data_IF_722603577091
#
_entry.id   IF_722603577091
#
_cell.length_a   1.000
_cell.length_b   1.000
_cell.length_c   1.000
_cell.angle_alpha   90.00
_cell.angle_beta   90.00
_cell.angle_gamma   90.00
#
_symmetry.space_group_name_H-M   'P 1'
#
loop_
_entity.id
_entity.type
_entity.pdbx_description
1 polymer ?
#
# COMPACT_ATOMS: atom_id res chain seq x y z
N UNK A 1 -24.66 -53.19 5.47
CA UNK A 1 -25.15 -52.69 5.06
C UNK A 1 -23.77 -51.07 6.08
N UNK A 2 -23.40 -50.35 4.50
CA UNK A 2 -22.67 -49.12 4.83
C UNK A 2 -23.75 -47.79 5.03
N UNK A 3 -23.18 -46.53 5.99
CA UNK A 3 -23.60 -45.50 5.91
C UNK A 3 -23.55 -44.98 4.30
N UNK A 4 -24.61 -44.57 3.29
CA UNK A 4 -24.06 -43.31 2.19
C UNK A 4 -23.54 -42.05 3.20
N UNK A 5 -22.32 -41.22 3.07
CA UNK A 5 -21.98 -40.36 3.39
C UNK A 5 -23.06 -39.27 2.04
N UNK A 6 -23.89 -38.45 2.48
CA UNK A 6 -24.59 -37.51 2.03
C UNK A 6 -23.06 -36.66 1.29
N UNK A 7 -23.68 -35.98 0.65
CA UNK A 7 -22.60 -34.30 -0.49
C UNK A 7 -22.73 -33.60 0.21
N UNK A 8 -21.72 -32.81 0.89
CA UNK A 8 -21.30 -31.51 1.50
C UNK A 8 -21.97 -30.62 0.35
N UNK A 9 -23.30 -29.86 0.75
CA UNK A 9 -23.61 -28.68 0.36
C UNK A 9 -22.47 -27.81 -0.20
N UNK A 10 -22.67 -27.59 -1.53
CA UNK A 10 -21.67 -26.72 -2.06
C UNK A 10 -22.10 -25.24 -1.13
N UNK A 11 -21.15 -24.57 -0.83
CA UNK A 11 -21.62 -22.91 0.09
C UNK A 11 -22.14 -22.24 -1.15
N UNK A 12 -23.53 -22.09 -0.84
CA UNK A 12 -23.84 -21.25 -1.78
C UNK A 12 -22.68 -19.58 -1.58
N UNK A 13 -22.65 -18.95 -3.12
CA UNK A 13 -21.66 -17.95 -2.85
C UNK A 13 -22.25 -16.66 -2.31
N UNK A 14 -21.69 -16.45 -0.85
CA UNK A 14 -21.98 -15.49 -0.26
C UNK A 14 -21.97 -14.19 -1.19
N UNK A 15 -23.31 -13.80 -1.12
CA UNK A 15 -23.47 -12.41 -2.22
C UNK A 15 -22.81 -11.46 -1.07
N UNK A 16 -21.48 -10.50 -1.65
CA UNK A 16 -21.21 -9.83 -0.96
C UNK A 16 -21.95 -8.21 -0.65
N UNK A 17 -21.95 -7.94 0.54
CA UNK A 17 -22.32 -6.70 0.70
C UNK A 17 -22.20 -5.38 -0.15
N UNK A 18 -21.10 -5.57 -1.20
CA UNK A 18 -20.52 -4.83 -2.27
C UNK A 18 -19.74 -5.63 -3.48
N UNK A 19 -20.34 -4.71 -4.56
CA UNK A 19 -19.58 -5.47 -5.82
C UNK A 19 -18.18 -4.50 -6.38
N UNK A 20 -17.57 -5.38 -6.55
CA UNK A 20 -15.85 -4.86 -6.82
C UNK A 20 -15.85 -4.32 -8.16
N UNK A 21 -16.76 -4.79 -9.02
CA UNK A 21 -17.11 -4.33 -10.46
C UNK A 21 -17.75 -2.44 -10.11
N UNK A 22 -18.43 -2.31 -9.48
CA UNK A 22 -18.44 -0.73 -9.08
C UNK A 22 -17.45 -0.13 -8.75
N UNK A 23 -16.37 -0.75 -8.20
CA UNK A 23 -15.04 0.38 -8.22
C UNK A 23 -14.55 0.95 -9.34
N UNK A 24 -14.08 2.22 -9.78
CA UNK A 24 -13.62 2.45 -11.09
C UNK A 24 -12.74 1.54 -11.01
N UNK A 25 -11.83 0.80 -12.70
CA UNK A 25 -10.72 0.33 -12.33
C UNK A 25 -9.75 1.36 -12.04
N UNK A 26 -8.62 0.21 -11.91
CA UNK A 26 -6.96 1.02 -11.44
C UNK A 26 -6.48 1.74 -12.80
N UNK A 27 -5.81 2.67 -13.19
CA UNK A 27 -4.84 3.40 -14.07
C UNK A 27 -4.69 2.45 -14.95
N UNK A 28 -4.94 2.47 -16.26
CA UNK A 28 -4.24 1.22 -16.75
C UNK A 28 -2.66 0.88 -17.15
N UNK A 29 -2.56 2.26 -16.71
CA UNK A 29 -0.76 2.77 -17.10
C UNK A 29 0.01 2.26 -15.91
N UNK A 30 -0.55 2.22 -14.68
CA UNK A 30 0.04 1.74 -13.23
C UNK A 30 0.14 0.21 -13.35
N UNK A 31 -1.22 -0.60 -14.00
CA UNK A 31 -1.45 -1.86 -13.69
C UNK A 31 0.33 -2.41 -14.82
N UNK A 32 -0.20 -1.79 -16.16
CA UNK A 32 1.13 -2.16 -17.33
C UNK A 32 2.27 -2.08 -16.27
N UNK A 33 2.80 -0.97 -15.51
CA UNK A 33 3.65 -0.52 -14.83
C UNK A 33 3.81 -1.53 -13.83
N UNK A 34 2.79 -2.16 -13.43
CA UNK A 34 3.01 -3.74 -12.48
C UNK A 34 3.15 -4.42 -13.16
N UNK A 35 2.69 -5.13 -14.10
CA UNK A 35 2.89 -6.20 -14.83
C UNK A 35 4.45 -6.65 -15.83
N UNK A 36 4.90 -5.02 -15.80
CA UNK A 36 6.45 -5.30 -16.58
C UNK A 36 7.35 -5.72 -15.18
N UNK A 37 7.36 -6.10 -13.84
CA UNK A 37 7.49 -6.71 -12.54
C UNK A 37 7.87 -8.07 -13.40
N UNK A 38 7.12 -8.61 -13.55
CA UNK A 38 7.00 -10.36 -14.07
C UNK A 38 7.41 -10.45 -14.70
N UNK A 39 7.89 -9.75 -15.52
CA UNK A 39 8.59 -10.55 -16.95
C UNK A 39 10.21 -10.37 -16.28
N UNK A 40 11.08 -11.03 -17.06
CA UNK A 40 12.35 -11.30 -16.84
C UNK A 40 13.09 -10.34 -18.05
N UNK A 41 12.52 -9.57 -19.21
CA UNK A 41 12.96 -8.97 -19.50
C UNK A 41 12.62 -7.54 -20.29
N UNK A 42 11.94 -7.03 -18.46
CA UNK A 42 11.39 -5.56 -18.70
C UNK A 42 13.02 -4.51 -18.63
N UNK A 43 12.67 -3.67 -19.39
CA UNK A 43 12.99 -2.72 -19.73
C UNK A 43 12.97 -1.31 -18.69
N UNK A 44 13.76 -0.35 -18.58
CA UNK A 44 13.93 1.04 -18.69
C UNK A 44 12.91 1.84 -19.65
N UNK A 45 13.73 1.30 -20.93
CA UNK A 45 13.35 1.99 -22.13
C UNK A 45 11.85 1.64 -22.10
N UNK A 46 10.92 0.34 -21.82
CA UNK A 46 9.51 -0.08 -22.38
C UNK A 46 8.61 0.92 -20.53
N UNK A 47 9.28 0.62 -19.81
CA UNK A 47 8.34 1.90 -18.86
C UNK A 47 8.32 3.62 -19.06
N UNK A 48 9.61 3.91 -19.88
CA UNK A 48 9.51 5.01 -20.15
C UNK A 48 8.43 5.75 -21.78
N UNK A 49 8.47 4.95 -22.18
CA UNK A 49 7.58 4.74 -23.38
C UNK A 49 6.09 4.29 -23.00
N UNK A 50 5.65 3.66 -22.17
CA UNK A 50 4.70 3.60 -20.73
C UNK A 50 4.09 5.09 -20.73
N UNK A 51 5.31 5.25 -19.49
CA UNK A 51 4.89 7.23 -19.10
C UNK A 51 4.67 8.14 -19.75
N UNK A 52 5.20 8.19 -21.37
CA UNK A 52 5.11 9.21 -22.14
C UNK A 52 3.57 8.68 -23.22
N UNK A 53 2.96 7.66 -23.01
CA UNK A 53 1.71 7.50 -23.69
C UNK A 53 0.58 8.83 -22.83
N UNK A 54 0.79 8.86 -21.73
CA UNK A 54 -0.19 9.80 -20.43
C UNK A 54 0.53 11.15 -20.12
N UNK A 55 -0.16 12.05 -20.37
CA UNK A 55 0.34 13.30 -19.67
C UNK A 55 0.68 13.23 -18.35
N UNK A 56 -0.31 13.23 -17.81
CA UNK A 56 -0.43 13.22 -16.40
C UNK A 56 0.90 12.36 -15.41
N UNK A 57 0.92 10.95 -16.07
CA UNK A 57 2.01 10.33 -15.57
C UNK A 57 3.59 11.21 -16.18
N UNK A 58 3.64 11.26 -16.81
CA UNK A 58 4.70 12.35 -17.39
C UNK A 58 5.23 13.53 -16.51
N UNK A 59 4.08 14.39 -16.27
CA UNK A 59 4.36 15.14 -15.02
C UNK A 59 4.67 15.14 -14.05
N UNK A 60 3.99 13.88 -13.35
CA UNK A 60 4.34 13.67 -12.50
C UNK A 60 5.72 12.84 -11.61
N UNK A 61 6.52 12.59 -13.24
CA UNK A 61 7.48 11.93 -13.05
C UNK A 61 8.42 12.81 -13.43
N UNK A 62 8.31 13.75 -13.89
CA UNK A 62 9.05 15.10 -14.51
C UNK A 62 9.39 15.88 -12.88
N UNK A 63 8.37 16.48 -12.26
CA UNK A 63 8.20 16.71 -10.88
C UNK A 63 9.21 16.36 -10.40
N UNK A 64 8.60 14.55 -9.58
CA UNK A 64 9.64 14.02 -9.02
C UNK A 64 10.97 14.06 -8.94
N UNK A 65 11.39 13.91 -10.45
CA UNK A 65 12.88 14.02 -10.76
C UNK A 65 13.41 15.36 -10.48
N UNK A 66 12.70 16.49 -10.61
CA UNK A 66 12.97 17.83 -10.11
C UNK A 66 12.93 18.21 -8.80
N UNK A 67 12.24 17.43 -8.36
CA UNK A 67 12.19 17.38 -6.21
C UNK A 67 13.51 18.17 -6.07
N UNK A 68 13.81 18.43 -4.55
CA UNK A 68 15.12 18.73 -4.14
C UNK A 68 15.71 17.44 -3.31
N UNK A 69 14.86 16.14 -3.70
CA UNK A 69 15.94 14.76 -3.33
C UNK A 69 16.18 14.22 -4.26
N UNK A 70 16.09 14.72 -5.56
CA UNK A 70 16.64 14.32 -6.61
C UNK A 70 17.72 15.16 -7.61
N UNK A 71 17.07 16.27 -7.72
CA UNK A 71 17.52 17.15 -8.23
C UNK A 71 18.94 18.05 -7.92
N UNK A 72 20.27 17.47 -8.19
CA UNK A 72 21.30 18.55 -7.94
C UNK A 72 21.87 19.63 -8.49
N UNK A 73 21.58 20.22 -9.54
CA UNK A 73 21.16 21.53 -10.54
C UNK A 73 20.81 21.68 -12.07
N UNK A 74 20.40 20.71 -12.36
CA UNK A 74 19.55 20.98 -13.79
C UNK A 74 18.35 20.38 -13.73
N UNK A 75 17.42 21.53 -14.47
CA UNK A 75 15.91 20.95 -14.68
C UNK A 75 15.89 20.07 -15.78
N UNK A 76 15.19 18.70 -15.18
CA UNK A 76 15.12 17.82 -16.31
C UNK A 76 13.89 18.12 -17.05
N UNK A 77 14.18 18.14 -18.06
CA UNK A 77 12.51 18.52 -18.91
C UNK A 77 11.82 17.48 -19.92
N UNK A 78 12.59 16.39 -19.97
CA UNK A 78 12.22 15.23 -20.57
C UNK A 78 11.85 13.72 -19.78
N UNK A 79 10.81 12.98 -19.78
CA UNK A 79 10.53 11.80 -19.51
C UNK A 79 12.12 10.77 -19.51
N UNK A 80 12.65 10.69 -20.35
CA UNK A 80 13.95 9.80 -20.94
C UNK A 80 14.91 10.59 -19.77
N UNK A 81 14.77 11.43 -19.64
CA UNK A 81 16.21 11.73 -18.90
C UNK A 81 15.58 11.86 -17.36
N UNK A 82 14.38 11.93 -17.15
CA UNK A 82 13.77 11.67 -15.75
C UNK A 82 13.68 10.29 -15.02
N UNK A 83 13.61 9.47 -16.74
CA UNK A 83 13.97 8.12 -16.07
C UNK A 83 15.12 7.32 -16.21
N UNK A 84 16.03 8.01 -16.78
CA UNK A 84 17.59 7.76 -16.75
C UNK A 84 18.30 7.80 -14.91
N UNK A 85 17.82 9.37 -14.96
CA UNK A 85 18.39 9.94 -13.27
C UNK A 85 17.49 8.97 -12.51
N UNK A 86 16.10 9.02 -12.66
CA UNK A 86 15.73 7.57 -11.36
C UNK A 86 15.98 5.95 -11.28
N UNK A 87 16.09 5.97 -12.13
CA UNK A 87 16.18 4.18 -12.71
C UNK A 87 15.18 3.90 -12.94
N UNK A 88 14.71 2.18 -13.24
CA UNK A 88 13.65 1.98 -13.30
C UNK A 88 13.22 1.88 -12.31
N UNK A 89 13.59 0.96 -10.94
CA UNK A 89 12.90 1.10 -9.68
C UNK A 89 12.18 2.26 -8.86
N UNK A 90 12.55 3.27 -9.39
CA UNK A 90 12.12 4.42 -8.61
C UNK A 90 11.20 4.99 -9.27
N UNK A 91 11.08 5.31 -10.57
CA UNK A 91 10.44 5.14 -12.07
C UNK A 91 8.76 4.79 -11.70
N UNK A 92 9.55 3.26 -11.35
CA UNK A 92 7.97 2.37 -11.39
C UNK A 92 7.40 2.34 -9.87
N UNK A 93 8.45 2.90 -8.88
CA UNK A 93 7.87 3.27 -7.73
C UNK A 93 6.53 4.80 -8.15
N UNK A 94 6.75 5.50 -8.20
CA UNK A 94 6.67 6.72 -8.59
C UNK A 94 4.95 6.82 -9.70
N UNK A 95 5.27 5.79 -10.30
CA UNK A 95 4.42 5.27 -11.45
C UNK A 95 3.09 4.81 -10.39
N UNK A 96 3.38 3.64 -9.97
CA UNK A 96 2.19 3.13 -8.65
C UNK A 96 1.87 3.89 -7.96
N UNK A 97 2.64 4.88 -6.93
CA UNK A 97 2.19 5.09 -6.05
C UNK A 97 1.45 6.60 -6.64
N UNK A 98 1.47 7.16 -7.84
CA UNK A 98 0.93 8.45 -8.48
C UNK A 98 -0.47 7.76 -8.80
N UNK A 99 -0.48 6.26 -9.83
CA UNK A 99 -1.63 5.38 -10.13
C UNK A 99 -2.30 5.24 -8.92
N UNK A 100 -2.07 5.21 -7.55
CA UNK A 100 -3.26 5.14 -6.52
C UNK A 100 -3.76 6.50 -5.96
N UNK A 101 -3.00 7.15 -5.74
CA UNK A 101 -3.07 8.85 -5.84
C UNK A 101 -4.51 9.06 -7.28
N UNK A 102 -4.27 8.64 -8.06
CA UNK A 102 -5.28 9.28 -9.29
C UNK A 102 -6.27 8.42 -9.17
N UNK A 103 -6.45 7.13 -8.78
CA UNK A 103 -7.27 6.25 -8.18
C UNK A 103 -8.24 6.56 -7.12
N UNK A 104 -7.60 7.56 -5.97
CA UNK A 104 -8.37 7.74 -5.05
C UNK A 104 -8.74 9.21 -5.25
N UNK A 105 -8.48 9.90 -6.56
CA UNK A 105 -8.71 11.27 -6.52
C UNK A 105 -9.99 11.81 -6.55
N UNK A 106 -11.38 10.86 -7.22
CA UNK A 106 -12.52 11.06 -7.68
C UNK A 106 -13.35 11.50 -6.65
N UNK A 107 -12.78 10.84 -5.14
CA UNK A 107 -13.39 11.05 -3.87
C UNK A 107 -12.60 11.03 -2.50
N UNK A 108 -11.48 12.23 -3.05
CA UNK A 108 -10.05 12.82 -2.68
C UNK A 108 -11.05 13.88 -1.50
N UNK A 109 -11.38 13.00 -0.32
CA UNK A 109 -11.56 13.25 1.31
C UNK A 109 -10.23 12.69 2.00
N UNK A 110 -10.67 14.41 3.10
CA UNK A 110 -9.44 13.93 4.06
C UNK A 110 -8.98 12.35 4.21
N UNK A 111 -9.90 11.40 4.69
CA UNK A 111 -9.66 10.20 4.81
C UNK A 111 -8.83 9.53 3.81
N UNK A 112 -9.32 9.54 2.28
CA UNK A 112 -8.42 8.70 1.27
C UNK A 112 -7.09 9.97 1.17
N UNK A 113 -6.91 11.34 1.57
CA UNK A 113 -5.63 11.29 1.22
C UNK A 113 -4.96 10.54 2.50
N UNK A 114 -5.03 10.34 3.98
CA UNK A 114 -4.64 9.89 4.98
C UNK A 114 -4.37 8.67 4.63
N UNK A 115 -4.93 7.64 4.23
CA UNK A 115 -5.20 6.38 3.44
C UNK A 115 -3.76 6.23 2.29
N UNK A 116 -3.55 7.01 1.33
CA UNK A 116 -2.86 7.56 0.55
C UNK A 116 -1.29 8.00 1.13
N UNK A 117 -1.29 8.65 2.08
CA UNK A 117 -0.28 8.72 2.67
C UNK A 117 0.15 7.62 3.78
N UNK A 118 -0.85 7.00 4.32
CA UNK A 118 0.17 5.91 5.03
C UNK A 118 0.58 5.06 4.08
N UNK A 119 -0.03 4.26 3.24
CA UNK A 119 -0.04 3.59 2.23
C UNK A 119 1.57 3.60 1.31
N UNK A 120 2.22 4.59 1.14
CA UNK A 120 3.34 5.23 1.10
C UNK A 120 4.47 5.39 1.71
N UNK A 121 3.80 5.48 2.73
CA UNK A 121 4.89 5.53 4.12
C UNK A 121 4.84 4.04 4.38
N UNK A 122 4.17 2.87 4.23
CA UNK A 122 4.28 1.47 4.57
C UNK A 122 5.51 0.88 3.24
N UNK A 123 5.12 1.65 1.93
CA UNK A 123 5.91 1.26 0.95
C UNK A 123 7.42 1.25 1.16
N UNK A 124 7.26 3.01 1.49
CA UNK A 124 9.29 3.84 1.38
C UNK A 124 10.11 2.84 2.64
N UNK A 125 9.13 2.41 3.86
CA UNK A 125 9.81 1.71 5.02
C UNK A 125 10.13 0.24 4.72
N UNK A 126 8.57 -0.19 4.24
CA UNK A 126 9.16 -1.75 3.45
C UNK A 126 10.44 -1.87 2.54
N UNK A 127 10.41 -0.88 1.25
CA UNK A 127 11.69 -1.08 0.37
C UNK A 127 13.23 -1.00 1.34
N UNK A 128 13.12 0.25 2.18
CA UNK A 128 14.10 0.63 2.74
C UNK A 128 14.82 -0.93 3.57
N UNK A 129 13.90 -1.34 4.26
CA UNK A 129 13.61 -3.01 5.03
C UNK A 129 14.07 -3.77 4.02
N UNK A 130 13.36 -3.99 2.98
CA UNK A 130 13.74 -4.95 1.73
C UNK A 130 15.03 -4.76 1.59
N UNK A 131 15.87 -3.66 1.19
CA UNK A 131 16.92 -3.29 0.28
C UNK A 131 17.79 -3.88 1.55
N UNK A 132 18.35 -3.47 2.71
CA UNK A 132 19.17 -3.55 3.47
C UNK A 132 19.07 -5.22 4.39
N UNK A 133 18.24 -5.51 3.91
CA UNK A 133 17.61 -7.37 3.92
C UNK A 133 18.27 -8.32 3.13
N UNK A 134 18.64 -7.62 2.02
CA UNK A 134 18.93 -8.26 0.59
C UNK A 134 17.40 -9.06 -0.03
N UNK A 135 16.64 -8.66 0.42
CA UNK A 135 14.74 -8.87 -0.08
C UNK A 135 14.79 -8.41 -1.33
N UNK A 136 13.53 -8.91 -1.68
CA UNK A 136 13.00 -8.49 -3.36
C UNK A 136 12.19 -6.52 -2.37
N UNK A 137 13.04 -5.65 -2.93
CA UNK A 137 12.33 -4.41 -2.58
C UNK A 137 11.28 -3.96 -3.48
N UNK A 138 10.79 -4.19 -4.36
CA UNK A 138 10.44 -3.99 -5.23
C UNK A 138 9.15 -4.63 -5.25
N UNK A 139 8.81 -5.74 -4.79
CA UNK A 139 7.80 -6.63 -4.33
C UNK A 139 7.62 -5.56 -2.61
N UNK A 140 8.59 -5.55 -1.93
CA UNK A 140 8.06 -4.86 -0.65
C UNK A 140 7.83 -3.76 -0.83
N UNK A 141 7.77 -2.71 -1.93
CA UNK A 141 7.17 -1.49 -2.19
C UNK A 141 5.79 -1.66 -3.06
N UNK A 142 5.77 -2.50 -3.51
CA UNK A 142 4.36 -2.81 -4.04
C UNK A 142 3.05 -3.08 -3.38
N UNK A 143 3.78 -3.98 -2.13
CA UNK A 143 2.80 -4.45 -1.19
C UNK A 143 2.53 -3.70 -0.07
N UNK A 144 3.54 -3.13 -0.22
CA UNK A 144 2.89 -1.90 1.52
C UNK A 144 2.34 -0.79 0.63
N UNK A 145 2.51 0.05 -1.25
CA UNK A 145 1.37 0.23 -1.36
C UNK A 145 -0.32 0.05 -1.61
N UNK A 146 -0.03 -1.47 -1.61
CA UNK A 146 -1.32 -1.63 -2.04
C UNK A 146 -1.78 -2.98 -0.36
N UNK A 147 -1.32 -2.85 0.51
CA UNK A 147 -1.85 -3.31 1.45
C UNK A 147 -2.86 -3.14 2.31
N UNK A 148 -3.71 -2.07 2.25
CA UNK A 148 -4.24 -1.24 2.51
C UNK A 148 -5.55 -0.75 1.40
N UNK A 149 -5.19 -1.12 0.42
CA UNK A 149 -6.14 -0.92 -0.96
C UNK A 149 -8.04 -1.13 -0.61
N UNK A 150 -8.13 -2.44 0.66
CA UNK A 150 -9.58 -2.31 0.84
C UNK A 150 -10.13 -1.15 1.48
N UNK A 151 -9.59 -0.72 2.47
CA UNK A 151 -9.95 0.79 3.16
C UNK A 151 -10.27 1.78 1.91
N UNK A 152 -9.51 2.05 0.95
CA UNK A 152 -9.98 2.81 -0.13
C UNK A 152 -11.35 2.22 -0.84
N UNK A 153 -11.50 1.29 -1.29
CA UNK A 153 -12.84 -0.06 -1.76
C UNK A 153 -13.90 0.26 -0.72
N UNK A 154 -13.65 0.03 0.43
CA UNK A 154 -14.80 0.18 1.65
C UNK A 154 -15.21 1.74 1.33
N UNK A 155 -14.17 2.61 1.79
CA UNK A 155 -14.63 4.20 2.02
C UNK A 155 -15.65 4.63 0.55
N UNK A 156 -15.18 4.34 -0.37
CA UNK A 156 -15.59 4.49 -1.97
C UNK A 156 -17.00 4.04 -1.88
N UNK A 157 -16.93 2.61 -1.99
CA UNK A 157 -18.60 1.88 -1.87
C UNK A 157 -19.51 2.01 -1.15
N UNK A 158 -18.90 2.32 0.50
CA UNK A 158 -19.76 1.98 1.20
C UNK A 158 -19.59 3.38 2.45
N UNK A 159 -19.16 4.78 2.29
CA UNK A 159 -19.07 5.80 2.52
C UNK A 159 -19.42 6.12 3.94
N UNK A 160 -21.20 5.61 3.96
CA UNK A 160 -21.41 5.98 5.14
C UNK A 160 -21.55 4.86 6.25
N UNK A 161 -20.86 3.65 5.99
CA UNK A 161 -20.83 2.35 6.81
C UNK A 161 -19.41 2.60 7.52
N UNK A 162 -18.24 3.33 6.32
CA UNK A 162 -16.85 3.08 6.53
C UNK A 162 -16.66 4.64 7.20
N UNK A 163 -17.64 5.43 7.16
CA UNK A 163 -17.17 6.77 8.33
C UNK A 163 -17.45 6.03 9.77
N UNK A 164 -18.53 5.15 10.14
CA UNK A 164 -19.12 4.73 11.35
C UNK A 164 -17.93 4.02 11.53
N UNK A 165 -17.02 3.18 10.84
CA UNK A 165 -16.08 2.50 11.18
C UNK A 165 -14.87 3.59 11.82
N UNK A 166 -14.67 4.52 11.14
CA UNK A 166 -13.50 5.81 11.24
C UNK A 166 -13.90 6.42 12.63
N UNK A 167 -15.00 6.49 12.75
CA UNK A 167 -15.37 7.20 14.23
C UNK A 167 -15.28 6.79 15.43
N UNK A 168 -15.94 5.50 15.49
CA UNK A 168 -16.53 4.07 16.39
C UNK A 168 -14.64 3.84 16.74
N UNK A 169 -13.67 3.52 15.72
CA UNK A 169 -12.74 3.65 15.97
C UNK A 169 -11.79 4.43 16.90
N UNK A 170 -11.84 6.20 16.10
CA UNK A 170 -11.31 7.10 16.41
C UNK A 170 -11.60 7.04 18.10
N UNK A 171 -13.31 6.75 18.50
CA UNK A 171 -13.35 6.70 20.01
C UNK A 171 -12.75 5.79 20.84
N UNK A 172 -12.35 4.82 20.27
CA UNK A 172 -12.01 3.45 21.45
C UNK A 172 -10.29 3.54 21.36
N UNK A 173 -9.74 4.59 20.55
CA UNK A 173 -8.42 5.07 20.34
C UNK A 173 -8.17 6.43 21.15
N UNK A 174 -9.40 6.69 21.72
CA UNK A 174 -9.34 8.23 22.96
C UNK A 174 -9.00 7.42 23.99
N UNK A 175 -9.70 6.08 24.37
CA UNK A 175 -9.65 5.69 25.39
C UNK A 175 -9.02 4.44 25.97
N UNK A 176 -8.10 4.36 25.10
CA UNK A 176 -6.61 3.66 25.18
C UNK A 176 -6.54 2.29 24.60
N UNK A 177 -7.73 1.54 24.11
CA UNK A 177 -8.24 0.36 23.95
C UNK A 177 -8.14 0.07 22.43
N UNK A 178 -7.28 -0.11 22.18
CA UNK A 178 -7.55 -0.17 20.02
C UNK A 178 -6.66 -1.58 19.66
N UNK A 179 -6.88 -2.56 19.98
CA UNK A 179 -6.09 -3.78 18.83
C UNK A 179 -6.12 -3.83 17.29
N UNK A 180 -5.20 -3.76 16.52
CA UNK A 180 -5.67 -4.00 15.26
C UNK A 180 -7.07 -5.04 15.03
N UNK A 181 -7.24 -6.29 15.43
CA UNK A 181 -8.37 -6.83 15.62
C UNK A 181 -9.76 -6.03 15.31
N UNK A 182 -9.59 -5.18 16.47
CA UNK A 182 -11.42 -4.30 16.68
C UNK A 182 -11.46 -3.71 15.47
N UNK A 183 -10.37 -3.03 14.71
CA UNK A 183 -10.82 -2.47 13.74
C UNK A 183 -11.62 -3.20 12.48
N UNK A 184 -10.95 -4.46 12.05
CA UNK A 184 -11.07 -5.52 11.49
C UNK A 184 -12.48 -5.81 11.93
N UNK A 185 -12.61 -6.24 13.05
CA UNK A 185 -13.86 -6.66 13.79
C UNK A 185 -15.41 -5.64 13.35
N UNK A 186 -14.88 -4.49 13.33
CA UNK A 186 -15.61 -3.25 13.37
C UNK A 186 -15.95 -3.01 11.97
N UNK A 187 -15.34 -3.32 11.11
CA UNK A 187 -15.47 -3.13 9.48
C UNK A 187 -16.58 -4.39 9.13
N UNK A 188 -16.39 -5.66 10.04
CA UNK A 188 -16.94 -6.94 9.59
C UNK A 188 -18.30 -7.06 9.75
N UNK A 189 -18.69 -5.76 11.10
CA UNK A 189 -20.07 -5.52 11.62
C UNK A 189 -20.26 -4.28 10.89
N UNK A 190 -19.69 -3.22 10.16
CA UNK A 190 -20.64 -2.21 9.76
C UNK A 190 -20.70 -2.67 8.32
N UNK A 191 -19.53 -3.31 7.51
CA UNK A 191 -19.81 -2.97 6.12
C UNK A 191 -19.99 -4.92 5.85
N UNK A 192 -20.15 -5.57 6.71
CA UNK A 192 -19.99 -6.88 6.32
C UNK A 192 -18.92 -7.66 5.73
N UNK A 193 -18.05 -7.05 5.47
CA UNK A 193 -16.68 -7.30 5.28
C UNK A 193 -15.56 -6.26 6.00
N UNK A 194 -13.98 -6.89 6.07
CA UNK A 194 -13.12 -6.29 6.32
C UNK A 194 -11.82 -5.93 5.37
N UNK A 195 -11.19 -4.92 5.39
CA UNK A 195 -10.69 -4.06 4.38
C UNK A 195 -9.57 -4.90 3.83
N UNK A 196 -8.97 -6.03 4.28
CA UNK A 196 -8.05 -7.41 3.82
C UNK A 196 -8.51 -8.26 3.28
N UNK A 197 -9.90 -8.75 3.46
CA UNK A 197 -10.72 -9.47 2.47
C UNK A 197 -11.41 -8.71 1.19
N UNK A 198 -11.89 -7.48 1.51
CA UNK A 198 -12.09 -6.33 0.51
C UNK A 198 -11.19 -6.16 -0.93
N UNK A 199 -9.65 -6.04 0.17
CA UNK A 199 -8.64 -5.95 -1.06
C UNK A 199 -8.64 -6.84 -2.05
N UNK A 200 -8.10 -8.13 -1.11
CA UNK A 200 -7.90 -9.47 -1.60
C UNK A 200 -8.55 -9.65 -2.77
N UNK A 201 -10.27 -9.41 -3.20
CA UNK A 201 -11.30 -9.32 -3.92
C UNK A 201 -11.18 -8.22 -4.91
N UNK A 202 -10.47 -7.24 -4.77
CA UNK A 202 -10.24 -6.09 -5.60
C UNK A 202 -9.23 -6.33 -6.12
N UNK A 203 -7.79 -6.86 -6.08
CA UNK A 203 -6.68 -7.19 -6.76
C UNK A 203 -6.67 -8.37 -7.37
N UNK A 204 -7.98 -9.44 -7.02
CA UNK A 204 -8.07 -10.48 -7.88
C UNK A 204 -8.77 -9.91 -8.97
N UNK A 205 -9.93 -8.86 -8.46
CA UNK A 205 -10.59 -8.87 -9.81
C UNK A 205 -10.07 -8.08 -10.81
N UNK A 206 -8.83 -7.38 -10.77
CA UNK A 206 -7.60 -6.07 -11.31
C UNK A 206 -6.68 -7.38 -11.93
N UNK A 207 -6.63 -8.85 -11.85
CA UNK A 207 -6.26 -9.80 -11.73
C UNK A 207 -4.49 -9.75 -11.55
N UNK A 208 -4.00 -9.13 -10.51
CA UNK A 208 -2.57 -8.69 -10.22
C UNK A 208 -2.09 -10.19 -9.41
N UNK A 209 -0.46 -10.33 -8.96
CA UNK A 209 -0.10 -11.34 -8.86
C UNK A 209 -0.65 -12.00 -7.58
N UNK A 210 -0.75 -13.81 -7.34
CA UNK A 210 -1.51 -14.31 -6.14
C UNK A 210 -0.20 -14.01 -4.96
N UNK A 211 0.57 -13.71 -5.02
CA UNK A 211 1.65 -13.45 -3.81
C UNK A 211 1.75 -12.01 -3.09
N UNK A 212 0.51 -10.62 -3.91
CA UNK A 212 0.58 -9.51 -4.00
C UNK A 212 -1.41 -9.46 -3.23
N UNK A 213 -2.13 -10.43 -3.69
CA UNK A 213 -3.51 -10.78 -3.19
C UNK A 213 -2.79 -11.13 -1.98
N UNK A 214 -2.49 -12.15 -1.25
CA UNK A 214 -1.77 -12.99 -0.16
C UNK A 214 -1.54 -11.70 1.03
N UNK A 215 -0.41 -11.24 0.75
CA UNK A 215 0.37 -10.20 1.31
C UNK A 215 -1.19 -9.51 1.86
N UNK A 216 -1.69 -8.63 0.74
CA UNK A 216 -3.08 -7.79 0.98
C UNK A 216 -3.74 -8.37 1.72
N UNK A 217 -4.57 -9.92 1.69
CA UNK A 217 -5.35 -10.53 2.59
C UNK A 217 -5.17 -10.89 3.95
N UNK A 218 -3.53 -10.69 3.94
CA UNK A 218 -3.06 -11.12 5.82
C UNK A 218 -1.72 -10.53 6.43
N UNK A 219 -1.91 -9.08 5.92
CA UNK A 219 -0.83 -8.53 6.65
C UNK A 219 -1.06 -8.18 8.18
N UNK A 220 -2.21 -8.95 8.66
CA UNK A 220 -2.59 -8.39 10.01
C UNK A 220 -1.93 -9.65 10.85
N UNK A 221 -2.23 -10.76 10.19
CA UNK A 221 -1.74 -12.15 10.39
C UNK A 221 -0.82 -12.47 9.99
N UNK A 222 0.61 -12.02 11.28
CA UNK A 222 1.72 -12.16 10.86
C UNK A 222 2.24 -13.80 10.73
N UNK A 223 1.70 -14.53 11.22
CA UNK A 223 1.97 -16.06 11.73
C UNK A 223 1.67 -16.97 10.42
N UNK A 224 0.64 -16.10 9.61
CA UNK A 224 0.10 -16.47 7.89
C UNK A 224 1.27 -16.36 6.97
N UNK A 225 2.00 -15.21 7.00
CA UNK A 225 3.16 -14.24 6.09
C UNK A 225 4.43 -15.51 6.35
N UNK A 226 4.27 -16.62 6.14
CA UNK A 226 5.16 -17.49 6.82
C UNK A 226 7.22 -17.40 6.50
N UNK A 227 7.63 -16.18 5.50
CA UNK A 227 8.90 -16.06 5.16
C UNK A 227 9.11 -15.06 3.93
N UNK A 228 9.93 -14.10 4.27
CA UNK A 228 10.27 -13.15 3.12
C UNK A 228 9.81 -12.15 2.92
N UNK A 229 9.82 -11.16 1.91
CA UNK A 229 9.72 -9.67 2.05
C UNK A 229 8.62 -9.64 2.54
N UNK A 230 7.20 -10.20 2.19
CA UNK A 230 6.15 -10.22 2.87
C UNK A 230 5.95 -9.59 4.33
N UNK A 231 7.24 -10.56 5.24
CA UNK A 231 6.93 -10.13 6.88
C UNK A 231 7.47 -8.36 7.14
N UNK A 232 8.13 -7.78 5.82
CA UNK A 232 8.25 -7.14 6.35
C UNK A 232 6.79 -5.93 6.22
N UNK A 233 5.86 -6.03 5.94
CA UNK A 233 4.52 -5.12 5.66
C UNK A 233 4.36 -5.05 7.20
N UNK A 234 4.17 -5.93 7.63
CA UNK A 234 3.12 -5.43 8.97
C UNK A 234 3.79 -4.35 9.72
N UNK A 235 5.10 -4.80 10.36
CA UNK A 235 6.06 -3.76 11.27
C UNK A 235 6.38 -2.69 10.10
N UNK A 236 6.35 -2.49 8.80
CA UNK A 236 5.93 -1.43 8.30
C UNK A 236 4.74 -0.74 8.13
N UNK A 237 3.92 -0.97 8.12
CA UNK A 237 2.56 -0.82 8.71
C UNK A 237 2.45 -0.07 9.78
N UNK A 238 2.79 -0.70 10.86
CA UNK A 238 2.76 -0.17 12.31
C UNK A 238 3.84 1.27 12.67
N UNK A 239 5.02 0.89 11.64
CA UNK A 239 5.85 2.12 11.81
C UNK A 239 5.48 3.45 11.50
N UNK A 240 4.69 3.26 9.82
CA UNK A 240 4.16 4.55 9.22
C UNK A 240 3.07 5.05 9.75
N UNK A 241 2.79 4.50 10.94
CA UNK A 241 1.58 4.63 12.08
C UNK A 241 1.79 5.56 13.44
N UNK A 242 3.39 5.47 13.63
CA UNK A 242 4.08 5.43 14.79
C UNK A 242 4.61 6.82 14.14
N UNK A 243 4.87 6.75 12.68
CA UNK A 243 5.68 8.10 12.41
C UNK A 243 4.82 8.78 12.06
N UNK A 244 3.33 9.07 12.59
CA UNK A 244 2.63 10.13 12.15
C UNK A 244 1.78 10.01 11.08
N UNK A 245 1.91 8.76 10.23
CA UNK A 245 0.72 8.46 9.11
C UNK A 245 -0.25 7.54 9.30
N UNK A 246 -0.65 7.56 10.01
CA UNK A 246 -1.48 6.86 10.65
C UNK A 246 -2.53 6.75 9.52
N UNK A 247 -3.26 5.48 9.23
CA UNK A 247 -4.36 5.13 8.24
C UNK A 247 -5.77 5.51 9.78
N UNK A 248 -6.52 6.32 9.18
CA UNK A 248 -7.82 6.69 10.19
C UNK A 248 -8.61 5.71 10.70
N UNK A 249 -8.62 5.81 12.14
CA UNK A 249 -9.33 4.98 13.13
C UNK A 249 -8.01 4.05 13.70
N UNK A 250 -6.88 3.90 12.97
CA UNK A 250 -5.64 3.63 13.37
C UNK A 250 -4.62 4.03 14.52
N UNK A 251 -3.93 3.25 15.13
CA UNK A 251 -3.08 3.95 16.52
C UNK A 251 -2.17 3.16 16.97
N UNK A 252 -1.04 3.59 16.76
CA UNK A 252 0.33 2.70 17.01
C UNK A 252 0.14 2.24 18.89
N UNK A 253 0.45 1.14 18.72
CA UNK A 253 0.34 0.55 19.66
C UNK A 253 1.25 -0.04 20.77
N UNK A 254 2.84 0.12 20.11
CA UNK A 254 3.85 -0.83 20.47
C UNK A 254 5.23 1.23 20.37
N UNK A 255 6.01 0.48 21.16
CA UNK A 255 7.06 2.06 20.92
C UNK A 255 8.09 1.78 19.65
N UNK A 256 8.73 2.29 19.12
CA UNK A 256 9.75 2.65 18.04
C UNK A 256 10.76 1.34 18.08
N UNK A 257 10.98 0.82 19.32
CA UNK A 257 12.39 -0.43 19.57
C UNK A 257 11.45 -1.33 19.26
N UNK A 258 10.00 -1.52 19.78
CA UNK A 258 9.25 -2.86 19.90
C UNK A 258 8.87 -2.92 18.26
N UNK A 259 8.80 -2.26 17.09
CA UNK A 259 8.53 -2.33 15.77
C UNK A 259 9.67 -2.52 15.51
N UNK A 260 10.81 -2.01 15.54
CA UNK A 260 12.06 -2.41 15.23
C UNK A 260 12.37 -3.81 15.43
N UNK A 261 12.28 -4.22 16.32
CA UNK A 261 12.31 -5.68 16.66
C UNK A 261 11.92 -6.69 16.02
N UNK A 262 10.63 -6.60 14.95
CA UNK A 262 10.50 -6.85 13.88
C UNK A 262 10.88 -7.54 12.26
N UNK A 263 11.64 -6.33 12.67
CA UNK A 263 12.36 -5.96 10.99
C UNK A 263 13.39 -7.27 11.45
N UNK A 264 14.55 -7.87 10.27
CA UNK A 264 15.68 -8.45 9.66
C UNK A 264 16.34 -7.34 10.51
N UNK A 265 17.70 -7.92 11.68
CA UNK A 265 18.65 -7.31 11.92
C UNK A 265 19.61 -6.69 11.51
N UNK A 266 19.71 -7.34 9.96
CA UNK A 266 20.20 -6.36 8.96
C UNK A 266 19.77 -4.71 8.72
N UNK A 267 18.20 -4.97 8.61
CA UNK A 267 17.65 -3.72 8.11
C UNK A 267 17.37 -2.86 9.84
N UNK A 268 17.27 -3.42 10.83
CA UNK A 268 17.44 -2.46 11.92
C UNK A 268 18.10 -2.08 12.32
N UNK A 269 19.34 -2.44 12.32
CA UNK A 269 20.80 -1.52 12.24
C UNK A 269 20.83 -0.41 11.84
N UNK A 270 20.47 -0.17 10.61
CA UNK A 270 20.21 0.76 9.72
C UNK A 270 19.35 2.17 9.63
N UNK A 271 18.36 1.73 10.48
CA UNK A 271 17.26 2.48 10.99
C UNK A 271 17.69 3.45 11.64
N UNK A 272 17.47 4.88 11.44
CA UNK A 272 17.86 5.75 12.50
C UNK A 272 17.10 5.38 13.60
N UNK A 273 18.28 5.56 14.97
CA UNK A 273 18.22 5.81 16.57
C UNK A 273 16.54 6.71 16.76
N UNK A 274 17.23 7.91 16.19
CA UNK A 274 15.90 9.00 16.51
C UNK A 274 14.68 8.87 15.06
N UNK A 275 13.27 8.32 16.29
CA UNK A 275 12.36 8.22 15.17
C UNK A 275 11.85 9.92 14.59
N UNK A 276 12.60 11.01 15.12
CA UNK A 276 11.41 12.31 14.34
C UNK A 276 12.58 12.31 12.87
N UNK A 277 13.89 12.01 13.04
CA UNK A 277 14.95 12.06 11.58
C UNK A 277 14.15 10.93 10.46
N UNK A 278 13.68 9.99 11.32
CA UNK A 278 12.99 9.38 10.03
C UNK A 278 12.02 9.40 10.20
N UNK A 279 11.11 10.41 10.53
CA UNK A 279 9.58 10.47 10.06
C UNK A 279 9.82 11.71 8.80
N UNK A 280 10.80 12.82 9.54
CA UNK A 280 11.23 12.97 8.89
C UNK A 280 11.58 13.05 7.23
N UNK A 281 12.18 12.18 7.16
CA UNK A 281 13.08 11.46 5.64
C UNK A 281 11.58 11.26 4.92
N UNK A 282 10.69 10.33 5.40
CA UNK A 282 9.74 9.50 4.81
C UNK A 282 8.78 11.02 4.10
N UNK A 283 8.43 12.08 5.25
CA UNK A 283 7.55 12.62 4.85
C UNK A 283 8.11 13.65 3.80
N UNK A 284 8.85 13.54 3.95
CA UNK A 284 10.18 14.61 2.52
C UNK A 284 9.72 13.69 1.16
N UNK A 285 9.92 12.34 1.06
CA UNK A 285 9.64 11.48 -0.06
C UNK A 285 8.10 11.69 -0.50
N UNK A 286 7.32 11.61 0.24
CA UNK A 286 5.83 11.46 0.46
C UNK A 286 5.88 12.96 -0.97
N UNK A 287 6.20 13.74 0.09
CA UNK A 287 5.98 15.34 -0.71
C UNK A 287 5.86 15.27 -1.81
N UNK A 288 7.77 14.95 -1.70
CA UNK A 288 8.29 15.17 -3.51
C UNK A 288 6.69 13.73 -4.37
N UNK A 289 5.95 13.03 -3.80
CA UNK A 289 5.41 12.12 -4.84
C UNK A 289 3.87 12.74 -4.79
N UNK A 290 3.45 13.77 -3.70
CA UNK A 290 2.19 14.30 -3.29
C UNK A 290 2.39 15.46 -4.03
N UNK A 291 3.14 16.17 -4.05
CA UNK A 291 3.39 17.59 -5.19
C UNK A 291 3.55 17.11 -6.70
N UNK A 292 3.80 15.99 -7.09
CA UNK A 292 3.68 15.15 -8.46
C UNK A 292 2.44 15.09 -9.07
#
# INVERSE_FOLDING_TARGET
MTPSASPAKAREPLELPWDPERLPPFPAIALKALNLMSGTDSSLIDLCNLIRSDAAFSVAVLRVANSPLVAFSKNVTSVLQASMLLGFQRLRSVVIAFGLKAYVREAFTPLMQSCWRHSVACAILAERAARWSFLDKDFAYTAGIFHDIGKVALATTMPKAYTRVVDRNSELVRESVVQPADLLASERELCGIDHCEAGRLLLAAWDLPPALINVVACHHEQKALASGTSTLISPSCEMSELLGFAAPGAKPLRRYEQILADFPEMARSRFPVDMEELASEIAKEIQAIESA
#
